data_IF_419538984229
#
_entry.id   IF_419538984229
#
_cell.length_a   1.000
_cell.length_b   1.000
_cell.length_c   1.000
_cell.angle_alpha   90.00
_cell.angle_beta   90.00
_cell.angle_gamma   90.00
#
_symmetry.space_group_name_H-M   'P 1'
#
loop_
_entity.id
_entity.type
_entity.pdbx_description
1 polymer ?
#
# COMPACT_ATOMS: atom_id res chain seq x y z
N UNK A 1 -10.52 -13.90 -15.93
CA UNK A 1 -9.96 -15.24 -16.25
C UNK A 1 -8.40 -14.35 -17.16
N UNK A 2 -7.64 -14.96 -16.67
CA UNK A 2 -6.67 -15.10 -17.65
C UNK A 2 -6.26 -15.25 -18.72
N UNK A 3 -6.68 -15.23 -20.67
CA UNK A 3 -6.79 -15.45 -21.46
C UNK A 3 -5.03 -16.36 -21.72
N UNK A 4 -5.20 -17.27 -22.58
CA UNK A 4 -4.05 -17.98 -23.62
C UNK A 4 -2.82 -16.49 -23.70
N UNK A 5 -3.81 -15.21 -24.17
CA UNK A 5 -3.33 -14.20 -25.10
C UNK A 5 -2.29 -13.13 -24.31
N UNK A 6 -2.26 -13.75 -22.53
CA UNK A 6 -1.51 -13.20 -21.51
C UNK A 6 -0.52 -14.11 -21.33
N UNK A 7 -0.42 -15.33 -21.28
CA UNK A 7 0.70 -16.14 -21.30
C UNK A 7 1.75 -15.51 -22.32
N UNK A 8 2.00 -15.06 -23.56
CA UNK A 8 2.63 -14.81 -24.17
C UNK A 8 3.37 -13.76 -24.29
N UNK A 9 2.71 -12.68 -23.59
CA UNK A 9 3.46 -10.60 -23.41
C UNK A 9 3.17 -10.91 -22.26
N UNK A 10 2.49 -11.42 -20.94
CA UNK A 10 3.47 -11.11 -19.53
C UNK A 10 4.43 -12.04 -19.20
N UNK A 11 5.41 -11.48 -18.40
CA UNK A 11 6.67 -12.11 -17.45
C UNK A 11 6.11 -12.28 -16.68
N UNK A 12 5.33 -11.58 -15.77
CA UNK A 12 4.89 -12.02 -14.46
C UNK A 12 3.38 -11.54 -14.37
N UNK A 13 2.73 -12.25 -13.03
CA UNK A 13 1.83 -12.33 -12.46
C UNK A 13 1.42 -11.37 -11.05
N UNK A 14 0.56 -11.41 -10.62
CA UNK A 14 0.52 -10.26 -9.81
C UNK A 14 -0.60 -10.52 -8.68
N UNK A 15 -1.02 -10.37 -7.71
CA UNK A 15 -2.14 -10.57 -6.72
C UNK A 15 -2.47 -9.43 -5.63
N UNK A 16 -3.60 -9.34 -5.13
CA UNK A 16 -4.16 -7.86 -4.82
C UNK A 16 -4.90 -8.98 -3.31
N UNK A 17 -4.92 -7.94 -2.54
CA UNK A 17 -5.46 -8.15 -1.06
C UNK A 17 -5.29 -9.79 -0.82
N UNK A 18 -4.20 -10.70 -1.03
CA UNK A 18 -3.67 -11.88 -0.26
C UNK A 18 -3.22 -11.90 1.28
N UNK A 19 -3.52 -11.86 2.44
CA UNK A 19 -2.45 -12.26 3.41
C UNK A 19 -1.66 -13.55 3.06
N UNK A 20 -0.69 -13.33 4.57
CA UNK A 20 0.38 -14.09 4.20
C UNK A 20 0.10 -15.75 3.87
N UNK A 21 -1.22 -16.14 4.26
CA UNK A 21 -1.51 -17.76 4.83
C UNK A 21 -2.17 -17.78 3.22
N UNK A 22 -2.38 -17.12 2.02
CA UNK A 22 -3.12 -17.10 0.97
C UNK A 22 -2.13 -17.31 0.08
N UNK A 23 -0.88 -16.84 0.30
CA UNK A 23 -0.15 -16.76 -0.35
C UNK A 23 1.07 -18.11 -0.25
N UNK A 24 1.29 -18.46 0.62
CA UNK A 24 1.81 -20.13 1.07
C UNK A 24 0.90 -20.51 0.81
N UNK A 25 -0.46 -20.56 0.78
CA UNK A 25 -1.61 -21.71 0.16
C UNK A 25 -0.78 -21.57 -1.55
N UNK A 26 -0.94 -20.56 -1.75
CA UNK A 26 -0.92 -20.00 -3.63
C UNK A 26 0.81 -20.73 -4.03
N UNK A 27 1.66 -20.92 -3.08
CA UNK A 27 2.92 -21.09 -3.54
C UNK A 27 3.29 -22.68 -3.19
N UNK A 28 2.36 -23.15 -2.59
CA UNK A 28 1.79 -24.99 -2.47
C UNK A 28 1.65 -25.63 -3.23
N UNK A 29 0.94 -25.41 -4.73
CA UNK A 29 -0.20 -25.62 -5.35
C UNK A 29 0.41 -25.32 -7.12
N UNK A 30 1.31 -23.94 -7.08
CA UNK A 30 1.03 -23.53 -8.05
C UNK A 30 3.14 -23.39 -8.32
N UNK A 31 3.69 -23.55 -9.44
CA UNK A 31 4.95 -22.95 -10.01
C UNK A 31 6.00 -21.48 -9.91
N UNK A 32 4.41 -21.13 -10.38
CA UNK A 32 4.91 -19.74 -10.81
C UNK A 32 4.17 -18.70 -9.14
N UNK A 33 5.45 -18.05 -8.78
CA UNK A 33 4.71 -17.59 -7.69
C UNK A 33 4.51 -16.01 -8.45
N UNK A 34 3.70 -15.08 -7.59
CA UNK A 34 3.35 -13.54 -7.85
C UNK A 34 4.85 -12.88 -7.48
N UNK A 35 4.97 -12.30 -8.84
CA UNK A 35 5.74 -10.67 -8.42
C UNK A 35 5.98 -9.53 -7.44
N UNK A 36 4.21 -9.24 -7.19
CA UNK A 36 3.64 -8.47 -6.47
C UNK A 36 2.28 -8.87 -5.62
N UNK A 37 2.38 -8.26 -4.76
CA UNK A 37 0.91 -7.99 -3.71
C UNK A 37 0.76 -6.66 -3.79
N UNK A 38 -0.57 -6.40 -4.24
CA UNK A 38 -0.60 -4.85 -3.98
C UNK A 38 -1.71 -5.18 -2.68
N UNK A 39 -1.71 -4.22 -1.58
CA UNK A 39 -2.30 -4.56 -0.28
C UNK A 39 -2.58 -3.41 0.60
N UNK A 40 -3.47 -3.01 1.13
CA UNK A 40 -3.96 -1.53 1.73
C UNK A 40 -2.52 -1.51 2.68
N UNK A 41 -1.83 0.16 2.32
CA UNK A 41 -0.58 -0.26 3.16
C UNK A 41 -0.83 1.62 3.17
N UNK A 42 -0.78 1.89 4.50
CA UNK A 42 -0.43 3.98 4.55
C UNK A 42 -0.12 3.70 6.18
N UNK A 43 -0.03 4.91 7.01
CA UNK A 43 0.65 5.50 8.25
C UNK A 43 -0.16 4.63 9.69
N UNK A 44 -1.35 4.29 9.13
CA UNK A 44 -2.13 3.80 10.65
C UNK A 44 -2.75 2.43 10.40
N UNK A 45 -2.16 2.02 8.86
CA UNK A 45 -2.23 0.74 8.72
C UNK A 45 -1.10 0.11 7.88
N UNK A 46 -0.05 -0.51 8.40
CA UNK A 46 1.22 -0.29 8.34
C UNK A 46 1.51 -1.48 7.13
N UNK A 47 0.69 -2.48 7.97
CA UNK A 47 1.38 -3.75 6.84
C UNK A 47 2.33 -4.74 7.63
N UNK A 48 3.45 -4.60 8.91
CA UNK A 48 4.41 -4.68 9.13
C UNK A 48 5.05 -6.16 8.68
N UNK A 49 4.32 -7.08 9.62
CA UNK A 49 4.30 -8.78 8.86
C UNK A 49 4.80 -9.11 8.03
N UNK A 50 3.31 -8.87 6.75
CA UNK A 50 3.30 -8.64 5.52
C UNK A 50 4.30 -8.30 4.84
N UNK A 51 4.97 -6.96 5.32
CA UNK A 51 6.02 -6.68 4.23
C UNK A 51 7.19 -7.33 4.82
N UNK A 52 7.24 -7.75 5.70
CA UNK A 52 8.45 -8.99 6.09
C UNK A 52 8.39 -9.86 5.08
N UNK A 53 7.45 -10.83 5.42
CA UNK A 53 7.35 -11.92 4.85
C UNK A 53 7.40 -11.53 2.80
N UNK A 54 6.22 -10.57 2.62
CA UNK A 54 6.71 -10.37 0.70
C UNK A 54 8.44 -10.54 0.75
N UNK A 55 9.58 -9.21 1.56
CA UNK A 55 10.81 -9.32 1.29
C UNK A 55 11.41 -10.07 1.18
N UNK A 56 10.97 -11.49 2.17
CA UNK A 56 11.43 -12.76 2.52
C UNK A 56 11.88 -13.20 1.38
N UNK A 57 10.12 -13.75 0.88
CA UNK A 57 9.69 -14.25 -0.38
C UNK A 57 10.02 -13.67 -2.14
N UNK A 58 11.03 -12.52 -1.86
CA UNK A 58 11.26 -11.49 -2.97
C UNK A 58 9.66 -11.12 -3.84
N UNK A 59 8.91 -11.02 -3.33
CA UNK A 59 7.86 -10.53 -3.61
C UNK A 59 7.65 -9.27 -3.85
N UNK A 60 7.28 -8.02 -4.58
CA UNK A 60 7.04 -6.57 -3.99
C UNK A 60 6.13 -6.04 -3.58
N UNK A 61 6.35 -5.35 -2.29
CA UNK A 61 4.98 -5.32 -1.81
C UNK A 61 4.80 -3.88 -2.24
N UNK A 62 3.26 -3.52 -3.02
CA UNK A 62 2.72 -2.58 -3.42
C UNK A 62 1.83 -2.32 -2.82
N UNK A 63 1.75 -0.65 -2.16
CA UNK A 63 0.70 0.50 -1.34
C UNK A 63 -0.58 0.93 -2.43
N UNK A 64 -2.43 0.60 -2.29
CA UNK A 64 -3.26 0.94 -2.63
C UNK A 64 -3.68 1.67 -1.34
N UNK A 65 -4.27 2.43 -1.50
CA UNK A 65 -4.83 3.79 -0.49
C UNK A 65 -3.53 4.21 0.10
N UNK A 66 -2.49 5.01 -0.36
CA UNK A 66 -1.41 5.31 0.89
C UNK A 66 -1.53 6.22 1.12
N UNK A 67 -2.87 7.17 1.18
CA UNK A 67 -3.25 8.10 2.38
C UNK A 67 -4.95 7.84 2.57
N UNK A 68 -4.62 6.59 2.80
CA UNK A 68 -5.92 5.86 3.67
C UNK A 68 -7.59 6.36 3.11
N UNK A 69 -7.36 7.02 2.20
CA UNK A 69 -8.66 7.79 1.40
C UNK A 69 -8.66 9.07 2.11
N UNK A 70 -8.16 9.69 2.73
CA UNK A 70 -8.38 10.84 3.24
C UNK A 70 -8.82 10.38 4.92
N UNK A 71 -9.17 9.15 5.17
CA UNK A 71 -9.91 9.22 6.02
C UNK A 71 -9.33 9.28 7.87
N UNK A 72 -9.72 9.37 8.69
CA UNK A 72 -8.82 10.08 10.03
C UNK A 72 -8.37 10.61 10.06
N UNK A 73 -8.43 11.96 9.31
CA UNK A 73 -7.47 13.16 9.37
C UNK A 73 -6.17 13.00 9.00
N UNK A 74 -5.55 12.13 8.23
CA UNK A 74 -4.47 11.67 7.94
C UNK A 74 -3.48 12.70 7.32
N UNK A 75 -3.74 13.82 6.32
CA UNK A 75 -3.33 15.06 6.07
C UNK A 75 -3.11 16.03 6.96
N UNK A 76 -3.86 15.70 7.95
CA UNK A 76 -3.82 16.92 9.62
C UNK A 76 -3.26 16.15 10.71
N UNK A 77 -3.01 15.16 10.76
CA UNK A 77 -2.37 14.26 11.76
C UNK A 77 -0.70 15.27 12.70
N UNK A 78 -0.51 15.37 13.61
CA UNK A 78 0.41 16.13 14.17
C UNK A 78 1.79 15.47 13.97
N UNK A 79 1.98 14.81 13.77
CA UNK A 79 3.24 13.60 13.49
C UNK A 79 3.34 14.09 12.49
N UNK A 80 2.82 13.93 11.33
CA UNK A 80 2.79 13.80 9.98
C UNK A 80 3.36 15.55 9.71
N UNK A 81 2.30 16.20 10.26
CA UNK A 81 2.57 17.80 10.01
C UNK A 81 3.68 18.56 10.22
N UNK A 82 4.50 18.09 11.41
CA UNK A 82 5.92 18.35 12.14
C UNK A 82 7.01 17.79 11.10
N UNK A 83 6.73 16.91 10.77
CA UNK A 83 7.64 15.96 9.96
C UNK A 83 7.58 16.70 8.14
N UNK A 84 6.59 17.12 7.77
CA UNK A 84 6.35 17.88 6.60
C UNK A 84 7.05 18.98 6.54
N UNK A 85 6.82 20.08 7.69
CA UNK A 85 6.97 21.10 7.89
C UNK A 85 8.58 20.96 7.83
N UNK A 86 9.28 20.24 8.41
CA UNK A 86 10.52 19.99 9.04
C UNK A 86 11.79 19.85 7.67
N UNK A 87 11.04 19.43 6.66
CA UNK A 87 11.77 19.05 5.35
C UNK A 87 10.88 19.58 4.46
N UNK A 88 10.24 20.88 4.44
CA UNK A 88 9.47 21.66 3.60
C UNK A 88 8.94 21.35 2.42
N UNK A 89 7.76 20.20 2.99
CA UNK A 89 6.92 18.62 2.20
C UNK A 89 6.06 19.06 2.48
N UNK A 90 4.77 18.98 1.61
CA UNK A 90 3.75 18.19 2.11
C UNK A 90 3.51 16.72 2.80
N UNK A 91 2.45 16.51 3.76
CA UNK A 91 2.25 15.58 4.48
C UNK A 91 2.23 14.22 3.43
N UNK A 92 1.49 14.33 2.34
CA UNK A 92 1.38 13.74 0.94
C UNK A 92 2.89 13.08 0.73
N UNK A 93 4.21 13.94 0.19
CA UNK A 93 4.96 13.91 0.04
C UNK A 93 5.70 12.84 1.37
N UNK A 94 5.68 13.26 2.56
CA UNK A 94 6.07 12.63 3.50
C UNK A 94 5.49 10.80 3.66
N UNK A 95 4.40 10.94 3.69
CA UNK A 95 3.58 9.66 3.44
C UNK A 95 4.46 8.48 2.37
N UNK A 96 4.60 9.40 1.13
CA UNK A 96 5.09 7.99 0.18
C UNK A 96 6.47 7.88 -0.06
N UNK A 97 7.38 9.05 0.79
CA UNK A 97 8.60 8.40 0.98
C UNK A 97 8.35 7.99 2.14
N UNK A 98 8.24 7.92 3.48
CA UNK A 98 7.92 6.75 4.22
C UNK A 98 7.96 5.59 3.60
N UNK A 99 6.76 5.38 3.16
CA UNK A 99 6.48 4.17 2.11
C UNK A 99 8.02 3.38 1.32
N UNK A 100 8.19 4.41 0.40
CA UNK A 100 9.17 4.22 -0.43
C UNK A 100 10.54 3.48 0.71
N UNK A 101 10.42 4.79 1.30
CA UNK A 101 12.02 3.74 2.51
C UNK A 101 12.05 2.51 2.77
N UNK A 102 10.50 2.17 2.85
CA UNK A 102 10.26 0.59 3.73
C UNK A 102 10.19 -0.18 2.26
N UNK A 103 10.78 0.24 1.32
CA UNK A 103 10.60 -0.83 -0.50
C UNK A 103 9.63 -1.52 -0.52
N UNK A 104 8.28 -0.04 -0.28
CA UNK A 104 7.12 -0.52 -0.81
C UNK A 104 7.04 0.44 -2.14
N UNK A 105 6.29 -0.29 -3.04
CA UNK A 105 5.57 0.69 -4.26
C UNK A 105 4.84 1.12 -3.78
N UNK A 106 4.26 2.59 -4.58
CA UNK A 106 3.30 3.14 -4.04
C UNK A 106 2.41 3.86 -5.69
N UNK A 107 0.89 3.70 -5.67
CA UNK A 107 0.56 4.46 -6.63
C UNK A 107 -0.51 5.23 -6.09
N UNK A 108 -0.07 6.44 -5.89
CA UNK A 108 -0.95 7.62 -5.72
C UNK A 108 -1.85 8.13 -6.65
N UNK A 109 -2.89 8.06 -6.59
CA UNK A 109 -3.94 8.58 -7.42
C UNK A 109 -4.21 10.41 -7.83
N UNK A 110 -4.08 10.71 -8.31
CA UNK A 110 -4.76 11.95 -8.36
C UNK A 110 -5.36 12.47 -9.80
N UNK A 111 -6.01 13.36 -10.15
CA UNK A 111 -6.48 13.94 -11.39
C UNK A 111 -5.81 15.32 -11.51
N UNK A 112 -5.44 16.37 -10.96
CA UNK A 112 -4.65 17.48 -10.33
C UNK A 112 -3.58 17.42 -10.74
N UNK A 113 -2.99 18.19 -11.77
CA UNK A 113 -1.48 17.95 -12.27
C UNK A 113 -0.30 18.43 -11.62
N UNK A 114 -0.79 19.27 -10.23
CA UNK A 114 0.56 19.78 -9.32
C UNK A 114 0.28 18.93 -8.48
N UNK A 115 -0.55 17.76 -8.22
CA UNK A 115 -0.25 16.77 -7.53
C UNK A 115 0.25 15.94 -7.52
N UNK A 116 -0.09 15.60 -9.24
CA UNK A 116 0.69 14.06 -9.52
C UNK A 116 2.49 15.00 -9.62
N UNK A 117 2.46 15.78 -10.06
CA UNK A 117 4.05 16.37 -10.00
C UNK A 117 4.79 16.13 -7.98
N UNK A 118 3.73 16.58 -7.37
CA UNK A 118 4.33 16.44 -5.55
C UNK A 118 4.23 15.36 -5.55
N UNK A 119 3.48 14.12 -6.00
CA UNK A 119 3.55 12.86 -5.71
C UNK A 119 5.19 12.17 -6.25
N UNK A 120 5.44 12.67 -7.33
CA UNK A 120 6.84 12.54 -7.87
C UNK A 120 7.91 13.25 -7.16
N UNK A 121 7.88 14.24 -6.46
CA UNK A 121 8.72 14.43 -5.65
C UNK A 121 9.16 14.32 -4.55
N UNK A 122 9.21 13.00 -4.33
CA UNK A 122 9.54 12.76 -3.46
C UNK A 122 11.16 11.56 -2.98
N UNK A 123 12.19 12.19 -4.02
CA UNK A 123 13.48 11.17 -3.59
C UNK A 123 14.17 12.42 -3.70
N UNK A 124 14.57 13.87 -2.96
CA UNK A 124 15.19 14.59 -3.32
C UNK A 124 15.16 14.66 -1.70
N UNK A 125 14.92 14.41 -0.51
CA UNK A 125 14.75 14.04 0.92
C UNK A 125 14.54 12.71 1.21
N UNK A 126 15.28 12.64 2.62
CA UNK A 126 15.13 11.30 3.28
C UNK A 126 14.82 11.93 4.74
N UNK A 127 14.10 10.99 5.31
CA UNK A 127 13.34 10.58 6.76
C UNK A 127 14.53 9.79 7.44
N UNK A 128 14.63 10.54 8.82
CA UNK A 128 15.72 9.82 9.72
C UNK A 128 15.30 9.05 10.11
N UNK A 129 15.84 7.96 10.74
CA UNK A 129 15.20 6.88 11.93
C UNK A 129 14.04 7.36 12.75
N UNK A 130 14.18 8.45 13.30
CA UNK A 130 13.15 9.23 14.71
C UNK A 130 12.23 9.16 13.76
N UNK A 131 11.82 9.96 12.71
CA UNK A 131 11.07 10.25 11.89
C UNK A 131 10.48 8.81 11.69
N UNK A 132 10.93 8.44 10.57
CA UNK A 132 10.31 6.52 10.50
C UNK A 132 9.89 6.11 11.73
N UNK A 133 10.25 6.21 13.31
CA UNK A 133 10.02 5.75 14.40
C UNK A 133 8.50 6.25 14.68
N UNK A 134 8.39 7.65 14.39
CA UNK A 134 7.38 8.41 14.59
C UNK A 134 6.54 7.99 13.64
N UNK A 135 6.58 7.65 12.61
CA UNK A 135 5.49 7.57 11.73
C UNK A 135 4.79 5.84 12.07
N UNK A 136 5.88 5.21 12.51
CA UNK A 136 5.87 3.87 12.89
C UNK A 136 4.91 3.49 13.77
N UNK A 137 5.12 4.40 15.17
CA UNK A 137 3.90 4.43 16.45
C UNK A 137 2.62 4.97 15.83
N UNK A 138 1.83 5.34 14.59
CA UNK A 138 0.85 5.48 14.35
C UNK A 138 0.03 4.03 13.68
N UNK A 139 0.29 3.43 14.12
CA UNK A 139 0.45 2.31 13.32
C UNK A 139 -1.15 1.38 14.47
N UNK A 140 -2.48 1.37 13.90
CA UNK A 140 -3.34 0.94 14.64
C UNK A 140 -3.41 -0.57 14.22
N UNK A 141 -3.08 -1.37 13.67
CA UNK A 141 -3.41 -2.89 13.07
C UNK A 141 -4.05 -2.91 12.58
N UNK A 142 -5.07 -1.89 12.05
CA UNK A 142 -6.91 -2.12 11.60
C UNK A 142 -6.82 -0.61 10.16
N UNK A 143 -8.11 -1.37 9.16
CA UNK A 143 -8.18 -0.56 8.63
C UNK A 143 -9.15 0.12 8.38
N UNK A 144 -8.78 1.18 8.72
CA UNK A 144 -9.80 2.18 8.38
C UNK A 144 -10.95 2.23 7.02
N UNK A 145 -10.49 1.40 5.97
CA UNK A 145 -11.33 1.94 4.86
C UNK A 145 -12.51 0.34 4.58
N UNK A 146 -11.86 -1.06 4.99
CA UNK A 146 -12.92 -1.79 5.19
C UNK A 146 -12.02 -2.97 6.07
N UNK A 147 -12.80 -3.66 6.47
CA UNK A 147 -12.58 -5.03 7.06
C UNK A 147 -12.66 -6.31 5.93
N UNK A 148 -11.97 -6.84 5.01
CA UNK A 148 -11.76 -8.08 4.30
C UNK A 148 -12.32 -8.79 5.15
N UNK A 149 -12.01 -9.38 6.36
CA UNK A 149 -12.75 -10.79 7.28
C UNK A 149 -13.82 -10.35 8.15
N UNK A 150 -14.74 -9.15 7.14
CA UNK A 150 -15.93 -8.83 8.17
C UNK A 150 -16.96 -9.11 7.35
N UNK A 151 -17.92 -10.39 7.79
CA UNK A 151 -18.75 -10.84 6.51
C UNK A 151 -19.90 -9.82 6.24
N UNK A 152 -20.36 -8.83 6.21
CA UNK A 152 -21.09 -7.70 6.34
C UNK A 152 -20.02 -7.11 4.99
N UNK A 153 -18.86 -6.68 5.29
CA UNK A 153 -18.42 -6.47 4.13
C UNK A 153 -17.72 -6.90 2.79
N UNK A 154 -17.76 -8.14 3.06
CA UNK A 154 -17.34 -9.66 2.14
C UNK A 154 -18.72 -9.59 1.36
N UNK A 155 -19.71 -10.00 1.96
CA UNK A 155 -21.14 -9.82 1.62
C UNK A 155 -21.02 -8.70 0.17
N UNK A 156 -20.86 -7.73 0.90
CA UNK A 156 -21.36 -6.23 0.26
C UNK A 156 -20.61 -6.17 -0.98
N UNK A 157 -19.31 -6.48 -0.84
CA UNK A 157 -18.33 -6.27 -2.14
C UNK A 157 -18.64 -7.43 -3.51
N UNK A 158 -19.20 -8.50 -2.78
CA UNK A 158 -19.61 -9.75 -3.66
C UNK A 158 -21.03 -9.55 -4.40
N UNK A 159 -21.64 -8.49 -3.49
CA UNK A 159 -22.94 -8.49 -4.08
C UNK A 159 -22.88 -7.18 -4.75
N UNK A 160 -21.84 -6.10 -5.41
CA UNK A 160 -21.99 -5.07 -5.51
C UNK A 160 -21.81 -5.24 -7.11
N UNK A 161 -22.95 -4.84 -7.88
CA UNK A 161 -22.87 -4.98 -9.66
C UNK A 161 -21.74 -4.01 -9.95
N UNK A 162 -20.87 -3.93 -10.55
CA UNK A 162 -19.98 -2.96 -11.02
C UNK A 162 -20.47 -3.02 -12.26
N UNK A 163 -21.23 -3.63 -13.48
CA UNK A 163 -21.75 -3.27 -14.97
C UNK A 163 -23.62 -3.97 -14.60
N UNK A 164 -24.32 -3.27 -15.34
CA UNK A 164 -25.61 -3.53 -15.66
C UNK A 164 -25.77 -4.47 -16.89
#
# INVERSE_FOLDING_TARGET
YSSAASDVYKRQIGVTSFGNERLQDLFLHNEVKPAVNQIETHPFFQQKEANVFLQQEGIQHEAWAPFAEGKNGIFQHPVLKTIAEKHGRTVGQVILRWLNQRGVVVIPKSVRKERMMENLDIFNFTLTDEEMKGIAGLDTGKSPIYDDMDLPTVRGIGTHKIHD
#
